data_IF_985547024163
#
_entry.id   IF_985547024163
#
_cell.length_a   1.000
_cell.length_b   1.000
_cell.length_c   1.000
_cell.angle_alpha   90.00
_cell.angle_beta   90.00
_cell.angle_gamma   90.00
#
_symmetry.space_group_name_H-M   'P 1'
#
loop_
_entity.id
_entity.type
_entity.pdbx_description
1 polymer ?
#
# COMPACT_ATOMS: atom_id res chain seq x y z
N UNK A 1 34.35 -26.18 -53.07
CA UNK A 1 35.25 -25.30 -52.75
C UNK A 1 34.83 -24.11 -51.74
N UNK A 2 34.37 -23.58 -50.96
CA UNK A 2 34.27 -22.67 -49.98
C UNK A 2 34.47 -20.95 -50.78
N UNK A 3 33.69 -19.88 -50.62
CA UNK A 3 34.15 -18.68 -50.38
C UNK A 3 32.74 -17.64 -49.82
N UNK A 4 33.43 -17.52 -48.23
CA UNK A 4 32.38 -17.13 -47.21
C UNK A 4 33.04 -16.08 -46.90
N UNK A 5 32.66 -14.26 -47.77
CA UNK A 5 33.52 -13.22 -47.13
C UNK A 5 33.23 -12.87 -45.27
N UNK A 6 34.38 -12.72 -44.79
CA UNK A 6 34.01 -12.03 -43.42
C UNK A 6 34.26 -10.58 -43.79
N UNK A 7 33.34 -9.41 -43.24
CA UNK A 7 32.93 -8.20 -43.11
C UNK A 7 33.29 -7.90 -41.81
N UNK A 8 34.87 -7.88 -41.83
CA UNK A 8 35.33 -6.99 -40.44
C UNK A 8 35.08 -5.41 -40.47
N UNK A 9 34.26 -4.69 -39.80
CA UNK A 9 34.44 -3.29 -39.80
C UNK A 9 35.04 -2.77 -38.33
N UNK A 10 36.33 -2.67 -37.89
CA UNK A 10 36.70 -1.42 -37.30
C UNK A 10 36.93 0.15 -37.39
N UNK A 11 37.36 0.46 -36.38
CA UNK A 11 37.08 2.04 -36.23
C UNK A 11 36.37 2.95 -36.28
N UNK A 12 36.22 3.88 -35.23
CA UNK A 12 36.95 4.90 -34.98
C UNK A 12 36.82 5.04 -32.87
N UNK A 13 37.28 5.02 -32.55
CA UNK A 13 37.52 6.16 -31.50
C UNK A 13 37.87 7.70 -31.88
N UNK A 14 36.84 8.64 -31.17
CA UNK A 14 37.49 9.94 -30.24
C UNK A 14 36.30 10.73 -29.68
N UNK A 15 36.98 11.02 -28.38
CA UNK A 15 36.39 11.63 -27.40
C UNK A 15 35.81 12.94 -27.43
N UNK A 16 34.81 13.93 -27.38
CA UNK A 16 34.84 14.99 -26.92
C UNK A 16 34.01 15.19 -25.54
N UNK A 17 34.71 15.97 -24.87
CA UNK A 17 34.51 16.48 -23.44
C UNK A 17 32.93 17.63 -23.33
N UNK A 18 32.07 17.22 -22.23
CA UNK A 18 30.99 18.35 -22.52
C UNK A 18 30.99 18.55 -21.34
N UNK A 19 31.35 19.29 -20.24
CA UNK A 19 30.61 20.25 -19.10
C UNK A 19 29.38 21.12 -20.37
N UNK A 20 28.15 20.55 -20.04
CA UNK A 20 26.95 21.71 -20.51
C UNK A 20 26.19 21.76 -19.60
N UNK A 21 25.72 22.65 -18.83
CA UNK A 21 24.24 23.21 -18.24
C UNK A 21 23.66 23.23 -19.34
N UNK A 22 22.57 22.62 -19.57
CA UNK A 22 21.48 22.55 -20.46
C UNK A 22 19.79 21.95 -20.20
N UNK A 23 19.38 22.84 -19.33
CA UNK A 23 18.05 22.64 -19.14
C UNK A 23 17.09 21.55 -20.87
N UNK A 24 16.46 20.82 -20.36
CA UNK A 24 15.00 20.38 -21.04
C UNK A 24 14.02 20.47 -20.49
N UNK A 25 13.04 21.47 -20.89
CA UNK A 25 11.33 21.17 -20.35
C UNK A 25 11.19 20.92 -19.19
N UNK A 26 10.99 22.04 -18.79
CA UNK A 26 9.55 21.85 -17.61
C UNK A 26 8.70 22.17 -18.35
N UNK A 27 7.75 20.56 -18.50
CA UNK A 27 6.39 20.58 -18.18
C UNK A 27 6.14 21.32 -17.05
N UNK A 28 5.61 22.51 -17.08
CA UNK A 28 4.79 22.99 -15.64
C UNK A 28 3.48 21.90 -15.62
N UNK A 29 3.91 21.28 -14.34
CA UNK A 29 2.90 20.53 -13.40
C UNK A 29 2.20 22.05 -12.87
N UNK A 30 0.93 21.80 -13.29
CA UNK A 30 -0.05 22.96 -12.92
C UNK A 30 0.35 22.90 -11.37
N UNK A 31 0.11 24.48 -10.63
CA UNK A 31 -0.02 24.23 -9.21
C UNK A 31 -0.52 23.20 -8.55
N UNK A 32 0.37 22.98 -7.15
CA UNK A 32 0.16 22.06 -6.72
C UNK A 32 -1.12 22.69 -6.10
N UNK A 33 -2.44 21.90 -6.11
CA UNK A 33 -3.50 22.27 -5.49
C UNK A 33 -3.88 21.98 -4.17
N UNK A 34 -2.87 22.68 -2.99
CA UNK A 34 -3.37 22.38 -1.42
C UNK A 34 -4.64 22.43 -1.45
N UNK A 35 -5.44 21.02 -1.30
CA UNK A 35 -6.34 20.79 -0.84
C UNK A 35 -6.58 21.33 0.68
N UNK A 36 -7.44 22.55 1.44
CA UNK A 36 -7.56 22.60 2.41
C UNK A 36 -7.56 21.75 2.93
N UNK A 37 -6.87 21.10 4.24
CA UNK A 37 -7.57 20.21 5.27
C UNK A 37 -8.81 20.89 5.97
N UNK A 38 -10.02 20.09 5.90
CA UNK A 38 -11.31 20.63 6.22
C UNK A 38 -11.20 20.43 7.93
N UNK A 39 -11.53 21.82 8.28
CA UNK A 39 -11.55 21.44 9.80
C UNK A 39 -12.64 21.12 10.10
N UNK A 40 -12.68 19.85 11.22
CA UNK A 40 -13.46 19.40 11.61
C UNK A 40 -13.75 19.26 13.05
N UNK A 41 -14.68 20.36 13.60
CA UNK A 41 -15.44 20.24 14.95
C UNK A 41 -16.18 19.41 14.92
N UNK A 42 -16.52 18.42 15.35
CA UNK A 42 -17.33 17.01 14.62
C UNK A 42 -18.26 17.79 16.24
N UNK A 43 -19.68 18.10 16.05
CA UNK A 43 -20.56 18.85 16.25
C UNK A 43 -21.93 17.05 16.69
N UNK A 44 -22.19 16.99 18.07
CA UNK A 44 -22.75 15.49 18.24
C UNK A 44 -24.35 16.05 17.77
N UNK A 45 -25.08 15.11 17.32
CA UNK A 45 -26.33 14.94 17.18
C UNK A 45 -26.99 14.48 16.19
N UNK A 46 -28.14 13.79 15.74
CA UNK A 46 -28.98 13.10 17.01
C UNK A 46 -30.02 11.86 15.99
N UNK A 47 -30.00 10.63 16.88
CA UNK A 47 -31.30 10.19 17.23
C UNK A 47 -32.03 9.48 16.13
N UNK A 48 -32.23 7.98 16.14
CA UNK A 48 -33.32 7.32 16.17
C UNK A 48 -34.16 6.94 15.23
N UNK A 49 -34.71 6.09 14.05
CA UNK A 49 -35.82 5.45 13.65
C UNK A 49 -36.31 6.04 13.03
N UNK A 50 -36.85 4.94 11.98
CA UNK A 50 -38.05 4.57 11.10
C UNK A 50 -38.35 3.39 10.25
N UNK A 51 -39.10 2.72 10.40
CA UNK A 51 -39.60 1.34 9.79
C UNK A 51 -38.98 0.59 8.10
N UNK A 52 -39.05 -0.72 8.60
CA UNK A 52 -39.26 -1.70 7.56
C UNK A 52 -40.07 -1.92 6.82
N UNK A 53 -40.87 -1.09 5.77
CA UNK A 53 -41.73 -1.39 5.17
C UNK A 53 -41.86 -0.30 3.74
N UNK A 54 -41.41 -0.92 2.60
CA UNK A 54 -42.34 -0.53 1.17
C UNK A 54 -40.88 -0.30 -0.02
N UNK A 55 -40.75 -1.68 -0.61
CA UNK A 55 -40.15 -1.98 -1.68
C UNK A 55 -41.07 -2.22 -2.61
N UNK A 56 -41.16 -1.61 -3.54
CA UNK A 56 -41.79 -1.67 -4.76
C UNK A 56 -41.18 -0.63 -5.94
N UNK A 57 -40.61 -1.23 -6.64
CA UNK A 57 -40.03 -0.74 -8.30
C UNK A 57 -39.71 0.51 -9.09
N UNK A 58 -39.02 0.95 -9.08
CA UNK A 58 -38.51 1.00 -10.33
C UNK A 58 -37.34 0.84 -11.38
N UNK A 59 -37.63 0.32 -12.22
CA UNK A 59 -36.45 -0.39 -13.47
C UNK A 59 -36.30 0.79 -14.42
N UNK A 60 -35.22 1.37 -14.38
CA UNK A 60 -34.82 1.99 -15.33
C UNK A 60 -32.74 1.53 -15.71
N UNK A 61 -32.69 1.32 -17.15
CA UNK A 61 -31.34 0.48 -17.37
C UNK A 61 -30.48 2.00 -17.57
N UNK A 62 -29.73 1.68 -16.70
CA UNK A 62 -28.10 1.98 -17.54
C UNK A 62 -27.23 1.53 -16.45
N UNK A 63 -25.97 0.80 -17.14
CA UNK A 63 -25.16 -0.50 -15.69
C UNK A 63 -24.38 0.91 -14.69
N UNK A 64 -25.18 0.98 -14.00
CA UNK A 64 -24.50 1.98 -12.65
C UNK A 64 -24.65 0.87 -11.47
N UNK A 65 -23.89 0.87 -11.13
CA UNK A 65 -23.48 0.60 -10.14
C UNK A 65 -23.90 0.96 -8.55
N UNK A 66 -24.94 1.43 -8.43
CA UNK A 66 -25.59 2.21 -7.36
C UNK A 66 -27.12 1.57 -7.08
N UNK A 67 -27.40 0.18 -7.19
CA UNK A 67 -28.26 -0.63 -6.62
C UNK A 67 -27.63 -0.84 -4.84
N UNK A 68 -27.29 -0.19 -4.43
CA UNK A 68 -26.68 -0.54 -2.73
C UNK A 68 -27.53 -1.31 -1.65
N UNK A 69 -27.70 -2.32 -1.96
CA UNK A 69 -28.39 -2.87 -0.86
C UNK A 69 -27.15 -2.81 0.61
N UNK A 70 -27.77 -2.52 1.26
CA UNK A 70 -27.12 -2.35 2.86
C UNK A 70 -28.04 -3.41 3.33
N UNK A 71 -27.44 -4.28 3.91
CA UNK A 71 -27.81 -5.19 4.89
C UNK A 71 -26.39 -5.62 5.89
N UNK A 72 -27.11 -5.12 7.42
CA UNK A 72 -26.35 -5.30 8.26
C UNK A 72 -24.85 -4.43 8.78
N UNK A 73 -24.31 -3.79 7.99
CA UNK A 73 -23.51 -2.82 7.88
C UNK A 73 -22.19 -3.42 6.67
N UNK A 74 -22.81 -4.20 5.61
CA UNK A 74 -22.18 -4.65 4.15
C UNK A 74 -22.99 -3.79 3.15
N UNK A 75 -21.99 -3.63 2.09
CA UNK A 75 -22.54 -3.26 0.90
C UNK A 75 -22.63 -4.94 -0.13
N UNK A 76 -24.17 -4.98 -0.54
CA UNK A 76 -24.22 -6.43 -0.78
C UNK A 76 -24.53 -6.23 -2.44
N UNK A 77 -23.86 -6.60 -3.74
CA UNK A 77 -23.92 -7.01 -4.76
C UNK A 77 -24.19 -8.17 -5.60
N UNK A 78 -25.48 -8.41 -6.51
CA UNK A 78 -25.39 -9.46 -6.81
C UNK A 78 -24.21 -9.73 -8.45
N UNK A 79 -23.10 -11.12 -8.08
CA UNK A 79 -22.50 -10.86 -9.18
C UNK A 79 -22.50 -12.32 -10.18
N UNK A 80 -22.73 -12.02 -11.58
CA UNK A 80 -22.65 -13.62 -12.28
C UNK A 80 -21.54 -13.72 -12.76
N UNK A 81 -21.66 -15.21 -12.45
CA UNK A 81 -20.75 -15.78 -12.67
C UNK A 81 -20.60 -17.11 -13.57
N UNK A 82 -19.51 -17.69 -14.47
CA UNK A 82 -19.51 -19.23 -15.09
C UNK A 82 -20.61 -19.90 -14.61
N UNK A 83 -20.79 -20.28 -12.72
CA UNK A 83 -21.29 -21.09 -12.26
C UNK A 83 -22.39 -20.53 -11.56
N UNK A 84 -22.86 -19.54 -11.90
CA UNK A 84 -24.48 -18.83 -11.65
C UNK A 84 -24.52 -17.48 -10.71
N UNK A 85 -25.77 -17.39 -10.28
CA UNK A 85 -25.75 -15.83 -9.38
C UNK A 85 -24.76 -16.14 -8.19
N UNK A 86 -24.03 -15.24 -7.46
CA UNK A 86 -23.24 -15.06 -5.98
C UNK A 86 -23.49 -14.33 -5.50
N UNK A 87 -23.21 -13.59 -4.48
CA UNK A 87 -23.33 -12.22 -3.69
C UNK A 87 -22.23 -11.52 -3.19
N UNK A 88 -21.52 -10.75 -3.22
CA UNK A 88 -20.17 -10.23 -2.42
C UNK A 88 -20.66 -9.22 -1.44
N UNK A 89 -20.55 -9.54 -0.62
CA UNK A 89 -20.32 -8.45 0.65
C UNK A 89 -19.36 -7.71 0.73
N UNK A 90 -19.35 -6.29 0.65
CA UNK A 90 -18.08 -5.71 1.30
C UNK A 90 -18.41 -4.89 2.37
N UNK A 91 -17.66 -5.30 3.63
CA UNK A 91 -17.30 -4.44 4.92
C UNK A 91 -17.76 -3.02 4.54
N UNK A 92 -18.27 -1.95 5.73
CA UNK A 92 -18.99 -0.84 5.55
C UNK A 92 -18.23 -0.23 6.92
N UNK A 93 -17.19 0.69 6.51
CA UNK A 93 -16.58 2.01 7.81
C UNK A 93 -18.09 2.51 8.23
N UNK A 94 -18.70 2.99 9.02
CA UNK A 94 -19.36 4.14 9.47
C UNK A 94 -19.54 4.68 10.94
N UNK A 95 -18.82 5.92 10.99
CA UNK A 95 -18.25 7.17 9.90
C UNK A 95 -17.01 6.67 9.60
N UNK A 96 -16.98 7.05 7.71
CA UNK A 96 -15.57 7.02 7.17
C UNK A 96 -14.42 7.69 8.25
N UNK A 97 -13.25 7.75 8.42
CA UNK A 97 -12.41 7.81 8.93
C UNK A 97 -11.40 8.28 7.90
N UNK A 98 -10.83 9.97 7.70
CA UNK A 98 -10.62 10.93 7.03
C UNK A 98 -9.48 10.27 6.14
N UNK A 99 -8.98 9.83 5.36
CA UNK A 99 -7.20 9.95 5.13
C UNK A 99 -7.48 8.20 4.73
N UNK A 100 -8.54 7.31 5.58
CA UNK A 100 -8.08 5.90 5.54
C UNK A 100 -8.75 5.33 3.81
N UNK A 101 -7.97 4.49 3.40
CA UNK A 101 -8.28 3.68 2.27
C UNK A 101 -9.16 2.59 2.45
N UNK A 102 -10.19 2.38 2.31
CA UNK A 102 -11.06 1.09 2.89
C UNK A 102 -12.05 -0.10 1.87
N UNK A 103 -12.59 -0.87 2.17
CA UNK A 103 -12.74 -1.96 0.82
C UNK A 103 -14.34 -1.14 0.02
N UNK A 104 -14.74 -0.37 0.78
CA UNK A 104 -15.89 0.48 -0.14
C UNK A 104 -15.28 1.39 -1.22
N UNK A 105 -14.07 1.93 -0.98
CA UNK A 105 -13.10 2.72 -1.82
C UNK A 105 -12.78 1.57 -2.98
N UNK A 106 -12.36 0.49 -2.34
CA UNK A 106 -11.59 -0.68 -3.31
C UNK A 106 -12.76 -0.72 -4.25
N UNK A 107 -13.56 -1.44 -3.88
CA UNK A 107 -14.83 -1.90 -4.01
C UNK A 107 -15.22 -0.48 -5.65
N UNK A 108 -15.74 0.04 -5.24
CA UNK A 108 -15.95 1.49 -6.27
C UNK A 108 -14.34 2.01 -6.96
N UNK A 109 -13.60 0.79 -6.63
CA UNK A 109 -12.12 1.19 -7.73
C UNK A 109 -12.19 2.79 -7.54
N UNK A 110 -12.07 3.30 -6.48
CA UNK A 110 -11.24 4.53 -5.68
C UNK A 110 -9.83 4.13 -5.85
N UNK A 111 -8.93 5.29 -6.35
CA UNK A 111 -7.33 5.06 -6.18
C UNK A 111 -6.79 5.16 -4.99
N UNK A 112 -6.33 4.18 -4.74
CA UNK A 112 -4.98 4.74 -3.46
C UNK A 112 -4.62 6.20 -3.48
N UNK A 113 -3.63 6.26 -4.51
CA UNK A 113 -3.29 8.00 -4.17
C UNK A 113 -4.40 8.71 -4.53
N UNK A 114 -5.14 8.92 -4.60
CA UNK A 114 -5.97 10.13 -4.54
C UNK A 114 -6.28 10.50 -2.85
N UNK A 115 -5.39 9.82 -1.96
CA UNK A 115 -5.52 9.90 -0.40
C UNK A 115 -4.00 10.30 -0.02
N UNK A 116 -2.98 10.59 -1.41
CA UNK A 116 -1.50 10.78 -1.56
C UNK A 116 -1.73 12.07 -0.29
N UNK A 117 -2.00 13.29 -1.43
CA UNK A 117 -2.29 14.67 -1.09
C UNK A 117 -2.62 14.76 0.79
N UNK A 118 -3.56 14.51 1.27
CA UNK A 118 -4.49 14.43 2.30
C UNK A 118 -3.56 13.68 3.57
N UNK A 119 -3.39 12.44 3.07
CA UNK A 119 -2.20 11.80 4.15
C UNK A 119 -0.60 12.44 4.03
N UNK A 120 0.17 13.59 3.18
CA UNK A 120 1.22 13.73 3.15
C UNK A 120 1.46 14.80 4.57
N UNK A 121 2.52 14.40 4.82
CA UNK A 121 3.46 14.58 6.15
C UNK A 121 3.79 16.64 5.91
N UNK A 122 4.02 17.24 6.75
CA UNK A 122 4.12 18.54 6.15
C UNK A 122 5.55 18.04 5.89
N UNK A 123 5.95 19.43 5.26
CA UNK A 123 7.83 19.85 4.84
C UNK A 123 7.90 18.10 3.66
N UNK A 124 7.21 17.20 3.43
CA UNK A 124 7.25 16.48 2.13
C UNK A 124 6.73 16.49 1.39
N UNK A 125 6.96 15.63 -0.07
CA UNK A 125 6.56 15.71 -1.50
C UNK A 125 6.04 14.30 -1.43
N UNK A 126 5.04 14.22 -2.17
CA UNK A 126 4.26 12.89 -2.82
C UNK A 126 5.91 12.11 -3.64
N UNK A 127 6.31 10.84 -3.64
CA UNK A 127 6.79 10.37 -4.25
C UNK A 127 6.27 10.11 -5.29
N UNK A 128 6.74 9.82 -6.73
CA UNK A 128 6.31 9.48 -7.63
C UNK A 128 6.18 7.55 -7.53
N UNK A 129 5.60 7.24 -7.46
CA UNK A 129 5.34 5.77 -7.13
C UNK A 129 5.45 5.17 -8.26
N UNK A 130 6.75 4.11 -8.10
CA UNK A 130 7.08 3.28 -9.76
C UNK A 130 6.59 2.23 -9.77
N UNK A 131 5.76 1.71 -8.39
CA UNK A 131 4.97 0.27 -8.24
C UNK A 131 4.33 -0.02 -7.30
N UNK A 132 2.83 -0.83 -7.26
CA UNK A 132 1.78 -0.86 -7.16
C UNK A 132 1.97 -2.14 -6.19
N UNK A 133 1.28 -1.83 -4.80
CA UNK A 133 1.42 -2.99 -3.75
C UNK A 133 1.75 -2.92 -2.57
N UNK A 134 1.44 -2.27 -1.71
CA UNK A 134 1.40 -2.44 -0.39
C UNK A 134 0.33 -2.96 0.11
N UNK A 135 -0.58 -3.60 -0.57
CA UNK A 135 -2.18 -3.88 0.09
C UNK A 135 -2.26 -5.12 0.58
N UNK A 136 -3.01 -5.21 1.99
CA UNK A 136 -3.38 -6.45 2.01
C UNK A 136 -4.78 -6.32 2.62
N UNK A 137 -5.88 -7.01 1.88
CA UNK A 137 -7.45 -6.64 2.12
C UNK A 137 -7.90 -8.42 2.58
N UNK A 138 -8.25 -8.62 3.38
CA UNK A 138 -9.32 -9.79 3.82
C UNK A 138 -10.22 -9.35 3.97
N UNK A 139 -11.67 -10.49 3.85
CA UNK A 139 -12.77 -9.80 4.03
C UNK A 139 -13.46 -11.46 4.17
N UNK A 140 -13.90 -11.53 5.45
CA UNK A 140 -14.78 -12.83 6.02
C UNK A 140 -16.05 -12.62 6.53
N UNK A 141 -17.00 -12.82 5.68
CA UNK A 141 -18.34 -13.36 6.51
C UNK A 141 -18.76 -13.90 7.27
N UNK A 142 -19.10 -14.31 8.75
CA UNK A 142 -19.24 -15.89 9.03
C UNK A 142 -20.82 -15.69 8.96
N UNK A 143 -21.19 -14.84 9.03
CA UNK A 143 -22.75 -14.98 9.29
C UNK A 143 -23.56 -15.75 8.16
N UNK A 144 -22.65 -15.48 6.67
CA UNK A 144 -23.93 -15.62 5.27
C UNK A 144 -23.37 -16.76 4.73
N UNK A 145 -22.59 -17.52 5.12
CA UNK A 145 -22.18 -18.54 4.30
C UNK A 145 -20.72 -17.81 3.12
N UNK A 146 -19.80 -18.46 3.32
CA UNK A 146 -18.42 -18.34 2.52
C UNK A 146 -19.09 -18.05 1.02
N UNK A 147 -18.95 -16.91 0.60
CA UNK A 147 -19.60 -16.75 -0.95
C UNK A 147 -18.43 -17.04 -2.07
N UNK A 148 -18.84 -17.59 -3.20
CA UNK A 148 -18.16 -18.43 -4.10
C UNK A 148 -17.02 -18.00 -4.57
N UNK A 149 -16.92 -16.47 -4.85
CA UNK A 149 -15.71 -15.68 -5.65
C UNK A 149 -14.86 -15.45 -4.95
N UNK A 150 -14.44 -16.47 -3.78
CA UNK A 150 -13.50 -16.07 -3.31
C UNK A 150 -12.30 -16.09 -3.88
N UNK A 151 -11.80 -15.57 -4.46
CA UNK A 151 -10.04 -15.39 -4.12
C UNK A 151 -10.08 -14.72 -2.53
N UNK A 152 -9.89 -15.95 -2.17
CA UNK A 152 -9.20 -16.03 -0.34
C UNK A 152 -8.46 -15.89 -0.84
N UNK A 153 -7.43 -15.09 -0.58
CA UNK A 153 -6.18 -14.84 0.39
C UNK A 153 -6.71 -15.20 1.47
N UNK A 154 -6.29 -16.24 2.09
CA UNK A 154 -6.72 -17.30 3.28
C UNK A 154 -5.62 -16.21 4.02
N UNK A 155 -6.17 -15.35 5.06
CA UNK A 155 -5.39 -14.64 5.82
C UNK A 155 -4.38 -15.53 6.37
N UNK A 156 -3.24 -15.66 6.19
CA UNK A 156 -2.54 -16.00 6.73
C UNK A 156 -2.03 -15.47 8.54
N UNK A 157 -1.71 -16.05 9.25
CA UNK A 157 -0.90 -15.92 10.84
C UNK A 157 -0.40 -14.48 10.37
N UNK A 158 0.89 -14.59 9.27
CA UNK A 158 1.82 -13.75 9.03
C UNK A 158 1.56 -13.64 7.34
N UNK A 159 1.11 -12.31 7.38
CA UNK A 159 1.39 -11.93 5.95
C UNK A 159 2.61 -10.65 5.51
N UNK A 160 3.04 -10.86 4.31
CA UNK A 160 4.43 -9.99 4.17
C UNK A 160 4.48 -9.65 3.19
N UNK A 161 5.21 -8.28 2.80
CA UNK A 161 5.19 -7.36 1.85
C UNK A 161 6.28 -6.51 1.71
N UNK A 162 7.14 -6.82 0.55
CA UNK A 162 8.00 -5.61 0.58
C UNK A 162 7.18 -3.94 0.33
N UNK A 163 8.20 -2.85 1.31
CA UNK A 163 7.79 -1.47 1.11
C UNK A 163 7.71 -0.70 -0.19
N UNK A 164 9.61 -1.14 -0.62
CA UNK A 164 9.78 -0.88 -1.95
C UNK A 164 10.30 -2.20 -2.81
N UNK A 165 9.61 -1.46 -4.19
CA UNK A 165 10.12 -2.77 -5.45
C UNK A 165 11.50 -2.46 -5.97
N UNK A 166 11.88 -3.34 -6.54
CA UNK A 166 12.69 -3.26 -7.48
C UNK A 166 12.22 -2.70 -8.62
N UNK A 167 12.58 -2.08 -9.19
CA UNK A 167 12.04 -1.26 -10.70
C UNK A 167 12.67 -1.22 -11.83
N UNK A 168 12.53 -1.91 -12.86
CA UNK A 168 13.47 -1.52 -14.21
C UNK A 168 13.43 -0.04 -14.83
N UNK A 169 14.27 0.46 -14.78
CA UNK A 169 14.24 1.55 -16.01
C UNK A 169 15.19 1.50 -17.16
N UNK A 170 14.59 1.62 -18.53
CA UNK A 170 15.77 0.81 -19.38
C UNK A 170 16.28 -0.20 -19.23
N UNK A 171 15.37 -1.46 -18.28
CA UNK A 171 16.22 -2.61 -18.40
C UNK A 171 17.79 -2.73 -17.10
N UNK A 172 17.45 -1.41 -16.52
CA UNK A 172 18.30 -1.50 -15.45
C UNK A 172 17.46 -1.23 -14.25
N UNK A 173 18.03 -2.43 -13.27
CA UNK A 173 17.22 -2.47 -11.92
C UNK A 173 17.60 -1.51 -10.98
N UNK A 174 16.51 -1.13 -10.22
CA UNK A 174 17.09 -0.45 -9.39
C UNK A 174 16.13 -0.17 -8.42
N UNK A 175 16.13 -0.01 -6.88
CA UNK A 175 15.51 -0.60 -5.21
C UNK A 175 14.49 1.00 -5.64
N UNK A 176 13.51 1.09 -5.11
CA UNK A 176 12.97 1.82 -4.71
C UNK A 176 13.63 2.62 -3.47
N UNK A 177 13.27 3.73 -3.16
CA UNK A 177 13.57 4.61 -2.06
C UNK A 177 12.81 5.55 -2.08
N UNK A 178 12.32 5.64 -0.83
CA UNK A 178 11.58 6.84 -0.18
C UNK A 178 12.01 7.60 1.55
N UNK A 179 11.60 8.49 1.35
CA UNK A 179 11.90 8.69 2.93
C UNK A 179 10.99 8.42 4.40
N UNK A 180 9.76 8.56 3.90
CA UNK A 180 8.23 8.48 4.97
C UNK A 180 7.05 7.56 3.89
N UNK A 181 7.12 6.11 4.53
CA UNK A 181 5.77 5.65 4.12
C UNK A 181 4.29 5.96 5.00
N UNK A 182 3.16 5.92 4.26
CA UNK A 182 2.13 6.22 5.24
C UNK A 182 1.44 4.55 4.91
N UNK A 183 1.01 4.07 5.75
CA UNK A 183 0.01 2.66 6.21
C UNK A 183 -1.10 3.33 6.77
N UNK A 184 -2.33 2.98 6.07
CA UNK A 184 -3.66 3.28 6.34
C UNK A 184 -4.11 1.78 6.98
N UNK A 185 -5.17 1.58 8.28
CA UNK A 185 -5.88 0.30 8.51
C UNK A 185 -7.63 0.60 8.53
N UNK A 186 -7.89 0.06 7.64
CA UNK A 186 -9.26 -0.09 7.54
C UNK A 186 -10.16 -1.24 8.65
N UNK A 187 -10.56 -0.99 10.05
CA UNK A 187 -10.81 -2.31 10.58
C UNK A 187 -12.47 -2.47 11.20
N UNK A 188 -13.00 -3.28 10.49
CA UNK A 188 -14.36 -3.72 10.53
C UNK A 188 -14.77 -4.12 12.00
N UNK A 189 -14.36 -3.78 13.03
CA UNK A 189 -14.64 -4.52 14.36
C UNK A 189 -16.18 -4.63 14.60
N UNK A 190 -17.32 -3.08 14.42
CA UNK A 190 -18.59 -3.46 14.43
C UNK A 190 -19.10 -4.72 13.72
N UNK A 191 -18.61 -5.23 13.19
CA UNK A 191 -19.51 -6.15 12.61
C UNK A 191 -19.06 -7.24 12.77
N UNK A 192 -18.08 -7.76 13.60
CA UNK A 192 -17.60 -8.92 14.42
C UNK A 192 -17.53 -8.92 15.86
N UNK A 193 -18.20 -9.93 16.46
CA UNK A 193 -18.18 -10.13 17.31
C UNK A 193 -16.42 -10.51 18.40
N UNK A 194 -16.29 -10.45 17.85
CA UNK A 194 -14.63 -11.09 18.32
C UNK A 194 -13.31 -10.41 17.31
N UNK A 195 -12.39 -9.53 17.70
CA UNK A 195 -11.83 -9.17 16.47
C UNK A 195 -10.27 -9.50 17.27
N UNK A 196 -9.23 -10.45 16.04
CA UNK A 196 -7.84 -10.68 15.84
C UNK A 196 -6.77 -9.54 16.61
N UNK A 197 -5.81 -9.74 17.86
CA UNK A 197 -5.07 -8.66 17.90
C UNK A 197 -4.28 -8.54 16.74
N UNK A 198 -3.95 -7.59 16.07
CA UNK A 198 -3.27 -7.15 14.84
C UNK A 198 -2.09 -6.49 15.10
N UNK A 199 -1.17 -6.92 14.72
CA UNK A 199 0.73 -6.25 15.08
C UNK A 199 0.85 -6.02 13.74
N UNK A 200 1.77 -4.95 13.09
CA UNK A 200 2.09 -4.46 12.56
C UNK A 200 3.63 -4.66 12.69
N UNK A 201 4.91 -5.34 11.93
CA UNK A 201 6.28 -5.16 12.20
C UNK A 201 7.46 -4.75 10.92
N UNK A 202 8.18 -4.17 11.64
CA UNK A 202 8.91 -3.03 10.56
C UNK A 202 10.53 -4.00 10.53
N UNK A 203 10.87 -4.34 9.16
CA UNK A 203 12.36 -5.26 9.53
C UNK A 203 13.26 -4.59 7.57
N UNK A 204 14.39 -4.47 8.64
CA UNK A 204 15.24 -3.23 7.47
C UNK A 204 16.13 -4.96 6.89
N UNK A 205 16.67 -4.83 5.46
CA UNK A 205 17.08 -5.64 4.86
C UNK A 205 18.55 -4.66 4.52
N UNK A 206 19.81 -4.90 5.43
CA UNK A 206 20.94 -4.60 5.26
C UNK A 206 21.40 -4.79 4.10
N UNK A 207 22.12 -3.26 3.31
CA UNK A 207 22.84 -3.39 2.46
C UNK A 207 24.04 -4.06 2.48
N UNK A 208 24.61 -4.72 3.44
CA UNK A 208 25.83 -5.88 2.81
C UNK A 208 25.36 -7.12 2.53
N UNK A 209 23.98 -7.26 2.68
CA UNK A 209 23.17 -8.76 2.96
C UNK A 209 22.33 -8.65 1.35
N UNK A 210 21.75 -7.63 0.94
CA UNK A 210 21.64 -7.16 -0.51
C UNK A 210 22.77 -7.04 -1.03
N UNK A 211 23.77 -6.84 -1.09
CA UNK A 211 25.27 -6.89 -1.97
C UNK A 211 25.87 -8.52 -1.89
N UNK A 212 25.40 -9.27 -0.74
CA UNK A 212 25.93 -10.42 -0.91
C UNK A 212 25.45 -11.91 -1.43
N UNK A 213 23.84 -11.36 -1.59
CA UNK A 213 22.68 -11.77 -2.09
C UNK A 213 22.60 -11.88 -3.66
N UNK A 214 23.03 -10.51 -4.22
CA UNK A 214 22.70 -9.92 -5.64
C UNK A 214 24.02 -9.49 -6.06
N UNK A 215 25.22 -9.17 -5.58
CA UNK A 215 25.79 -8.31 -6.22
C UNK A 215 25.28 -7.19 -6.49
N UNK A 216 26.16 -7.06 -8.12
CA UNK A 216 25.13 -5.97 -8.64
C UNK A 216 23.82 -5.92 -9.16
N UNK A 217 23.24 -5.13 -7.99
CA UNK A 217 21.61 -4.95 -8.15
C UNK A 217 21.21 -4.38 -9.20
N UNK A 218 21.64 -3.60 -10.18
CA UNK A 218 20.85 -3.44 -11.15
C UNK A 218 21.31 -4.54 -12.45
N UNK A 219 21.58 -5.66 -12.12
CA UNK A 219 21.95 -7.21 -13.03
C UNK A 219 20.76 -8.08 -12.72
N UNK A 220 20.53 -7.76 -10.95
CA UNK A 220 19.74 -8.85 -10.44
C UNK A 220 18.75 -9.28 -11.00
N UNK A 221 18.15 -10.58 -10.69
CA UNK A 221 16.58 -11.06 -11.66
C UNK A 221 15.61 -10.63 -10.51
N UNK A 222 14.62 -9.89 -10.80
CA UNK A 222 13.66 -9.71 -10.19
C UNK A 222 12.95 -10.59 -9.74
N UNK A 223 12.81 -12.38 -10.53
CA UNK A 223 12.00 -13.19 -10.10
C UNK A 223 12.73 -13.68 -8.30
N UNK A 224 14.56 -13.58 -8.67
CA UNK A 224 15.37 -14.40 -7.65
C UNK A 224 14.95 -12.80 -6.22
N UNK A 225 14.99 -11.62 -6.77
CA UNK A 225 15.06 -10.61 -5.65
C UNK A 225 13.46 -10.44 -5.03
N UNK A 226 12.23 -11.24 -5.71
CA UNK A 226 10.80 -11.31 -4.78
C UNK A 226 11.20 -12.77 -4.00
N UNK A 227 11.69 -13.95 -4.60
CA UNK A 227 12.01 -14.82 -3.67
C UNK A 227 12.41 -15.01 -2.68
N UNK A 228 13.44 -14.37 -2.72
CA UNK A 228 14.29 -13.78 -1.44
C UNK A 228 13.42 -13.11 -0.61
N UNK A 229 12.75 -12.22 -0.69
CA UNK A 229 11.76 -11.42 0.26
C UNK A 229 10.39 -11.96 0.82
N UNK A 230 9.91 -12.89 0.00
CA UNK A 230 8.59 -13.70 0.08
C UNK A 230 8.86 -15.04 0.54
N UNK A 231 10.00 -15.57 0.23
CA UNK A 231 10.10 -16.95 1.00
C UNK A 231 11.50 -16.89 1.71
N UNK A 232 12.69 -16.73 1.73
CA UNK A 232 14.08 -16.71 2.23
C UNK A 232 14.04 -16.46 3.52
N UNK A 233 13.57 -14.73 3.12
CA UNK A 233 13.44 -14.21 4.57
C UNK A 233 12.38 -14.54 5.52
N UNK A 234 11.15 -14.72 5.40
CA UNK A 234 10.16 -15.48 6.00
C UNK A 234 10.90 -16.83 6.51
N UNK A 235 11.03 -17.75 5.25
CA UNK A 235 11.86 -18.95 6.22
C UNK A 235 12.54 -18.84 7.28
N UNK A 236 13.27 -18.06 7.43
CA UNK A 236 15.00 -18.21 8.22
C UNK A 236 14.27 -17.40 9.59
N UNK A 237 12.93 -16.72 9.47
CA UNK A 237 12.28 -15.77 10.91
C UNK A 237 13.11 -14.84 10.30
N UNK A 238 13.40 -13.90 9.57
CA UNK A 238 13.74 -12.94 9.40
C UNK A 238 15.24 -12.80 10.28
N UNK A 239 16.13 -13.98 10.55
CA UNK A 239 17.34 -14.05 10.85
C UNK A 239 18.19 -12.76 10.44
N UNK A 240 18.51 -12.80 9.62
CA UNK A 240 19.45 -11.84 8.37
C UNK A 240 18.90 -10.85 8.78
N UNK A 241 17.50 -10.29 8.74
CA UNK A 241 17.38 -8.77 8.67
C UNK A 241 17.49 -8.23 10.06
N UNK A 242 16.74 -6.97 9.67
CA UNK A 242 16.91 -6.18 11.28
C UNK A 242 15.62 -5.62 11.64
N UNK A 243 15.59 -6.03 13.05
CA UNK A 243 13.82 -5.79 13.65
C UNK A 243 14.14 -4.16 13.70
N UNK A 244 13.44 -3.66 13.14
CA UNK A 244 13.15 -1.62 13.43
C UNK A 244 11.97 -1.10 14.45
N UNK A 245 11.00 -2.25 14.48
CA UNK A 245 10.02 -1.77 15.47
C UNK A 245 8.66 -2.60 15.35
N UNK A 246 7.49 -2.38 15.81
CA UNK A 246 6.57 -2.27 15.64
C UNK A 246 5.14 -1.64 16.23
N UNK A 247 3.90 -1.95 15.91
CA UNK A 247 3.05 -0.97 16.29
C UNK A 247 1.59 -2.11 16.52
N UNK A 248 0.93 -2.47 17.57
CA UNK A 248 -0.63 -2.93 17.80
C UNK A 248 -1.19 -2.23 17.03
N UNK A 249 -2.55 -2.78 16.08
CA UNK A 249 -3.35 -2.04 15.35
C UNK A 249 -4.88 -2.06 16.05
N UNK A 250 -5.08 -1.26 16.68
CA UNK A 250 -6.09 -1.69 17.62
C UNK A 250 -7.48 -0.56 17.07
N UNK A 251 -7.29 0.25 16.18
CA UNK A 251 -8.34 1.18 15.74
C UNK A 251 -8.04 1.30 14.01
N UNK A 252 -8.99 2.09 13.56
CA UNK A 252 -9.22 2.53 12.08
C UNK A 252 -8.33 3.69 12.03
N UNK A 253 -7.43 3.46 11.21
CA UNK A 253 -6.32 4.78 11.69
C UNK A 253 -5.08 4.84 10.32
N UNK A 254 -4.18 5.96 10.08
CA UNK A 254 -3.27 6.46 9.53
C UNK A 254 -1.83 6.51 10.42
N UNK A 255 -0.81 5.47 10.38
CA UNK A 255 0.09 5.25 10.38
C UNK A 255 1.68 5.44 9.87
N UNK A 256 2.23 6.19 9.90
CA UNK A 256 4.08 6.48 9.09
C UNK A 256 4.87 5.71 9.72
N UNK A 257 5.75 5.49 8.81
CA UNK A 257 7.52 4.97 8.88
C UNK A 257 8.03 5.52 8.75
N UNK A 258 9.44 5.87 8.66
CA UNK A 258 10.43 6.78 8.81
C UNK A 258 11.53 6.27 8.25
N UNK A 259 11.37 6.02 6.72
CA UNK A 259 12.33 5.11 6.35
C UNK A 259 13.67 5.69 6.10
N UNK A 260 13.70 7.03 6.06
CA UNK A 260 14.79 7.46 6.02
C UNK A 260 15.99 7.29 7.25
N UNK A 261 15.26 7.95 8.35
CA UNK A 261 15.80 7.68 9.92
C UNK A 261 16.47 6.24 10.14
N UNK A 262 15.70 4.81 9.70
CA UNK A 262 15.66 3.54 10.04
C UNK A 262 17.22 3.35 8.85
N UNK A 263 16.49 3.83 7.23
CA UNK A 263 18.07 3.27 6.86
C UNK A 263 19.54 3.78 7.28
N UNK A 264 19.06 5.17 7.72
CA UNK A 264 20.20 6.24 8.19
C UNK A 264 21.20 5.50 9.49
N UNK A 265 20.28 5.06 10.22
CA UNK A 265 20.61 4.35 11.39
C UNK A 265 21.02 2.94 11.47
N UNK A 266 20.52 2.16 10.50
CA UNK A 266 20.66 0.58 10.59
C UNK A 266 21.37 0.02 9.34
N UNK A 267 21.81 1.48 8.51
CA UNK A 267 22.89 0.50 6.97
C UNK A 267 21.18 -0.09 6.58
N UNK A 268 20.46 0.25 6.28
CA UNK A 268 19.18 -0.41 5.30
C UNK A 268 18.86 -0.41 4.30
N UNK A 269 19.05 -0.88 3.15
CA UNK A 269 19.09 -0.54 1.82
C UNK A 269 17.61 -0.91 1.30
N UNK A 270 16.54 -2.04 2.07
CA UNK A 270 14.96 -2.19 1.75
C UNK A 270 14.29 -2.27 3.07
N UNK A 271 13.28 -2.36 3.00
CA UNK A 271 12.54 -2.81 4.47
C UNK A 271 11.02 -3.84 3.87
N UNK A 272 10.73 -4.65 5.14
CA UNK A 272 9.72 -5.41 4.63
C UNK A 272 8.30 -5.09 6.07
N UNK A 273 7.46 -5.50 5.63
CA UNK A 273 6.18 -5.11 6.28
C UNK A 273 5.87 -6.66 6.58
N UNK A 274 5.51 -7.12 7.92
CA UNK A 274 4.94 -7.95 8.44
C UNK A 274 4.25 -8.02 8.80
N UNK A 275 2.73 -8.16 8.71
CA UNK A 275 1.50 -7.82 9.72
C UNK A 275 1.20 -9.21 10.07
N UNK A 276 1.10 -9.62 11.80
CA UNK A 276 0.79 -10.56 12.46
C UNK A 276 -0.45 -10.36 12.76
N UNK A 277 -1.19 -11.57 12.69
CA UNK A 277 -3.11 -11.69 13.33
C UNK A 277 -3.10 -12.75 13.95
N UNK A 278 -3.78 -12.99 15.13
CA UNK A 278 -4.09 -13.58 15.99
C UNK A 278 -5.06 -14.68 15.25
N UNK A 279 -5.54 -14.32 14.46
CA UNK A 279 -7.12 -15.38 14.00
C UNK A 279 -6.53 -15.28 12.42
N UNK A 280 -7.12 -16.18 11.62
CA UNK A 280 -7.13 -16.63 10.41
C UNK A 280 -7.95 -16.07 9.73
N UNK A 281 -9.51 -16.27 10.66
CA UNK A 281 -10.83 -15.97 9.82
C UNK A 281 -11.83 -15.50 10.60
N UNK A 282 -12.65 -14.68 10.11
CA UNK A 282 -13.59 -14.42 10.83
C UNK A 282 -13.96 -13.04 11.01
N UNK A 283 -13.54 -12.06 10.39
CA UNK A 283 -13.10 -11.05 10.53
C UNK A 283 -12.55 -10.42 9.08
N UNK A 284 -12.54 -9.03 9.29
CA UNK A 284 -12.08 -8.07 7.44
C UNK A 284 -11.51 -7.19 8.06
N UNK A 285 -10.20 -6.67 7.21
CA UNK A 285 -9.44 -5.84 7.38
C UNK A 285 -9.00 -5.09 6.07
N UNK A 286 -8.77 -3.68 6.32
CA UNK A 286 -7.81 -3.17 4.90
C UNK A 286 -6.65 -2.76 5.28
N UNK A 287 -5.00 -2.85 5.27
CA UNK A 287 -3.76 -2.55 5.15
C UNK A 287 -3.99 -2.03 3.84
N UNK A 288 -3.53 -0.63 3.49
CA UNK A 288 -2.97 -0.21 2.48
C UNK A 288 -1.91 1.08 3.10
N UNK A 289 -0.56 0.76 2.24
CA UNK A 289 0.82 1.22 2.11
C UNK A 289 1.43 1.71 0.69
N UNK A 290 0.83 2.14 -0.41
CA UNK A 290 0.92 2.51 -1.43
C UNK A 290 1.39 3.83 -1.66
N UNK A 291 1.11 4.88 -0.33
CA UNK A 291 1.28 6.28 0.00
C UNK A 291 2.86 6.44 0.31
N UNK A 292 3.71 7.12 -0.53
CA UNK A 292 5.17 7.54 -0.19
C UNK A 292 5.63 8.59 -0.45
N UNK A 293 6.64 9.03 0.12
CA UNK A 293 6.87 10.76 0.37
C UNK A 293 8.41 10.85 0.57
N UNK A 294 9.12 12.18 -0.19
CA UNK A 294 10.39 12.63 0.26
C UNK A 294 10.43 13.83 0.82
N UNK A 295 11.50 13.61 1.61
CA UNK A 295 10.95 15.18 2.24
C UNK A 295 11.89 16.04 1.63
N UNK A 296 11.14 17.13 1.59
CA UNK A 296 11.77 18.72 1.15
C UNK A 296 12.13 19.32 2.18
N UNK A 297 11.67 19.65 3.19
CA UNK A 297 12.09 20.66 4.18
C UNK A 297 11.67 20.00 5.67
N UNK A 298 13.29 19.69 6.32
CA UNK A 298 13.19 18.62 7.02
C UNK A 298 12.81 19.92 8.42
N UNK A 299 12.93 20.70 8.43
CA UNK A 299 12.61 21.28 10.03
C UNK A 299 11.47 21.51 9.81
N UNK A 300 10.17 21.98 8.70
CA UNK A 300 8.99 21.43 8.60
C UNK A 300 8.56 19.78 9.04
N UNK A 301 8.79 19.24 8.53
CA UNK A 301 8.79 17.52 8.84
C UNK A 301 9.06 17.24 10.19
N UNK A 302 9.99 17.57 10.99
CA UNK A 302 10.21 17.11 12.40
C UNK A 302 9.17 17.75 12.94
N UNK A 303 9.27 19.20 12.95
CA UNK A 303 8.02 19.45 13.28
C UNK A 303 6.71 18.94 13.81
N UNK A 304 6.06 18.64 12.19
CA UNK A 304 5.07 17.52 12.30
C UNK A 304 5.33 15.88 12.65
N UNK A 305 6.40 15.58 12.81
CA UNK A 305 6.78 14.40 13.38
C UNK A 305 6.67 14.12 14.57
N UNK A 306 7.01 15.50 15.31
CA UNK A 306 7.16 15.30 16.98
C UNK A 306 5.29 15.65 17.49
N UNK A 307 4.50 16.22 16.53
CA UNK A 307 3.26 16.36 16.92
C UNK A 307 2.19 15.09 16.37
N UNK A 308 2.72 14.35 15.54
CA UNK A 308 2.49 12.84 15.12
C UNK A 308 3.05 11.66 15.66
N UNK A 309 4.00 12.06 16.85
CA UNK A 309 4.85 10.46 17.04
C UNK A 309 3.94 9.33 17.33
N UNK A 310 2.91 9.45 17.94
CA UNK A 310 1.80 8.18 18.57
C UNK A 310 1.71 7.16 17.18
N UNK A 311 1.53 8.22 15.85
CA UNK A 311 1.36 7.67 14.80
C UNK A 311 2.23 6.71 13.88
N UNK A 312 4.10 6.95 14.42
CA UNK A 312 5.08 6.47 13.77
C UNK A 312 4.95 5.34 14.54
N UNK A 313 4.95 4.07 13.37
CA UNK A 313 5.92 2.46 13.84
C UNK A 313 7.34 2.43 13.75
N UNK A 314 7.79 1.98 14.84
CA UNK A 314 9.46 2.06 15.53
C UNK A 314 10.02 3.34 16.11
N UNK A 315 8.96 3.86 16.77
CA UNK A 315 9.09 5.30 17.44
C UNK A 315 8.58 5.37 19.17
#
# INVERSE_FOLDING_TARGET
>A
MKKVYIILLLLVMTISAGCGTGTTSSHNTEADIELDKPSVTITENNTLGKDVSDIESEKNSSDNSDDRIIDSGFWVNELKTDNGMVWKYTPLISPKVAGVFDCEDDAKFVFSYEYSGYNRPDGTKTATLKSYGCQFIYVSNPMLGYNADEEVYPTQEKQIKETFSLTANNGINKLGIYDVGCITFALYKDLYPEYPEMKLQVYGIPNNLIEQRFGDITKCDGRAYKDFLVKDCPNEDFVSCVYLGEKYITDTSIFYIDYKKMAEENDCGQFLLVLKVSKTTGFAYLMNGDNCYNISDNEKYQVWKQEHIGQFIGE
#
